data_IF_376031618332
#
_entry.id   IF_376031618332
#
_cell.length_a   1.000
_cell.length_b   1.000
_cell.length_c   1.000
_cell.angle_alpha   90.00
_cell.angle_beta   90.00
_cell.angle_gamma   90.00
#
_symmetry.space_group_name_H-M   'P 1'
#
loop_
_entity.id
_entity.type
_entity.pdbx_description
1 polymer ?
#
# COMPACT_ATOMS: atom_id res chain seq x y z
N UNK A 1 -47.54 -17.25 -63.00
CA UNK A 1 -46.14 -16.91 -63.49
C UNK A 1 -45.61 -16.26 -62.80
N UNK A 2 -45.17 -16.44 -61.61
CA UNK A 2 -43.78 -16.36 -60.99
C UNK A 2 -42.63 -15.14 -61.22
N UNK A 3 -42.33 -14.72 -60.11
CA UNK A 3 -41.58 -14.79 -59.45
C UNK A 3 -41.83 -14.17 -57.73
N UNK A 4 -42.10 -14.49 -57.11
CA UNK A 4 -41.61 -14.40 -55.64
C UNK A 4 -40.65 -14.84 -55.12
N UNK A 5 -39.86 -13.09 -55.57
CA UNK A 5 -38.19 -12.55 -55.04
C UNK A 5 -38.46 -13.01 -53.48
N UNK A 6 -38.49 -13.56 -52.46
CA UNK A 6 -38.01 -14.14 -50.91
C UNK A 6 -36.84 -12.70 -50.74
N UNK A 7 -36.95 -11.98 -49.91
CA UNK A 7 -36.11 -11.25 -49.07
C UNK A 7 -35.19 -11.96 -48.23
N UNK A 8 -34.14 -11.75 -48.60
CA UNK A 8 -33.40 -12.85 -47.28
C UNK A 8 -32.76 -11.83 -46.11
N UNK A 9 -33.45 -12.81 -44.41
CA UNK A 9 -33.16 -12.18 -43.43
C UNK A 9 -31.81 -11.29 -43.22
N UNK A 10 -32.23 -10.72 -42.52
CA UNK A 10 -30.85 -9.67 -41.90
C UNK A 10 -30.14 -10.70 -41.31
N UNK A 11 -28.69 -10.69 -40.99
CA UNK A 11 -27.80 -11.56 -40.46
C UNK A 11 -27.69 -11.88 -39.19
N UNK A 12 -28.11 -13.08 -37.93
CA UNK A 12 -28.06 -13.09 -36.87
C UNK A 12 -26.46 -12.74 -36.22
N UNK A 13 -26.43 -11.73 -36.11
CA UNK A 13 -24.90 -11.18 -35.03
C UNK A 13 -24.66 -12.31 -34.23
N UNK A 14 -23.73 -13.51 -34.42
CA UNK A 14 -23.40 -14.67 -33.36
C UNK A 14 -23.39 -13.80 -32.45
N UNK A 15 -24.12 -13.99 -31.20
CA UNK A 15 -23.83 -13.93 -29.71
C UNK A 15 -22.13 -14.17 -29.47
N UNK A 16 -21.61 -13.23 -28.96
CA UNK A 16 -19.82 -13.41 -28.54
C UNK A 16 -20.14 -14.65 -27.84
N UNK A 17 -19.24 -15.99 -28.11
CA UNK A 17 -19.06 -16.72 -27.28
C UNK A 17 -18.35 -16.38 -25.55
N UNK A 18 -19.02 -17.39 -24.98
CA UNK A 18 -18.56 -17.00 -23.38
C UNK A 18 -17.20 -16.66 -23.06
N UNK A 19 -16.62 -17.34 -23.65
CA UNK A 19 -15.40 -17.43 -23.72
C UNK A 19 -14.50 -15.88 -24.32
N UNK A 20 -15.04 -15.36 -25.65
CA UNK A 20 -14.89 -14.22 -25.98
C UNK A 20 -15.16 -12.99 -24.88
N UNK A 21 -16.49 -13.16 -24.65
CA UNK A 21 -17.03 -12.11 -23.62
C UNK A 21 -16.41 -11.90 -22.21
N UNK A 22 -15.79 -13.38 -21.54
CA UNK A 22 -15.03 -13.92 -20.10
C UNK A 22 -13.58 -13.67 -20.56
N UNK A 23 -12.90 -13.33 -22.15
CA UNK A 23 -11.63 -12.88 -22.43
C UNK A 23 -11.54 -11.32 -22.76
N UNK A 24 -12.67 -10.66 -23.14
CA UNK A 24 -12.91 -9.20 -23.12
C UNK A 24 -13.06 -8.72 -21.98
N UNK A 25 -13.71 -8.97 -21.06
CA UNK A 25 -13.75 -8.55 -19.63
C UNK A 25 -12.83 -8.64 -18.78
N UNK A 26 -11.51 -9.84 -18.82
CA UNK A 26 -10.36 -10.01 -18.08
C UNK A 26 -9.70 -9.29 -19.16
N UNK A 27 -9.43 -9.09 -20.22
CA UNK A 27 -8.80 -7.92 -21.05
C UNK A 27 -8.50 -6.72 -20.64
N UNK A 28 -10.78 -6.03 -20.69
CA UNK A 28 -11.12 -4.92 -19.93
C UNK A 28 -10.38 -4.61 -18.68
N UNK A 29 -10.37 -5.43 -17.87
CA UNK A 29 -10.04 -5.55 -16.77
C UNK A 29 -8.70 -5.18 -16.94
N UNK A 30 -7.72 -5.50 -16.94
CA UNK A 30 -6.05 -5.46 -17.33
C UNK A 30 -5.46 -4.67 -17.78
N UNK A 31 -6.55 -4.15 -19.02
CA UNK A 31 -6.64 -2.57 -19.74
C UNK A 31 -6.93 -1.28 -18.82
N UNK A 32 -7.81 -1.52 -17.83
CA UNK A 32 -8.46 -1.05 -16.80
C UNK A 32 -6.98 -0.59 -15.47
N UNK A 33 -5.67 -1.86 -15.68
CA UNK A 33 -4.89 -1.80 -14.55
C UNK A 33 -3.57 -1.40 -15.41
N UNK A 34 -4.19 0.41 -15.92
CA UNK A 34 -2.50 0.88 -16.26
C UNK A 34 -0.97 0.37 -15.62
N UNK A 35 -1.46 0.39 -14.46
CA UNK A 35 -0.39 0.17 -12.88
C UNK A 35 0.29 -0.94 -12.88
N UNK A 36 -0.80 -2.13 -13.71
CA UNK A 36 -0.38 -3.48 -13.54
C UNK A 36 0.89 -3.71 -14.93
N UNK A 37 0.04 -2.73 -15.99
CA UNK A 37 0.91 -2.49 -17.20
C UNK A 37 2.66 -2.07 -16.95
N UNK A 38 2.25 -1.06 -16.36
CA UNK A 38 3.26 -0.23 -15.82
C UNK A 38 4.51 -0.98 -14.70
N UNK A 39 3.75 -1.50 -14.03
CA UNK A 39 4.63 -2.99 -12.80
C UNK A 39 5.56 -3.75 -14.26
N UNK A 40 4.86 -4.70 -15.14
CA UNK A 40 5.60 -5.18 -15.99
C UNK A 40 6.44 -4.88 -17.02
N UNK A 41 6.11 -3.54 -17.16
CA UNK A 41 7.32 -2.42 -17.92
C UNK A 41 8.73 -2.34 -17.24
N UNK A 42 8.17 -1.51 -16.00
CA UNK A 42 9.52 -1.49 -15.27
C UNK A 42 10.22 -2.26 -14.85
N UNK A 43 9.93 -3.53 -14.53
CA UNK A 43 10.33 -4.77 -13.87
C UNK A 43 11.65 -5.42 -15.00
N UNK A 44 10.94 -5.20 -16.25
CA UNK A 44 11.24 -5.47 -17.48
C UNK A 44 12.43 -4.84 -18.16
N UNK A 45 12.41 -3.72 -17.77
CA UNK A 45 13.43 -2.45 -18.07
C UNK A 45 14.56 -2.71 -16.66
N UNK A 46 14.45 -3.08 -15.69
CA UNK A 46 14.84 -2.80 -14.34
C UNK A 46 15.81 -4.23 -14.99
N UNK A 47 15.05 -5.49 -15.35
CA UNK A 47 15.89 -6.90 -15.65
C UNK A 47 16.90 -6.20 -17.04
N UNK A 48 16.48 -5.84 -17.78
CA UNK A 48 18.03 -5.43 -19.05
C UNK A 48 18.75 -4.15 -18.97
N UNK A 49 18.30 -3.23 -18.32
CA UNK A 49 19.18 -1.62 -17.79
C UNK A 49 19.16 -1.87 -16.30
N UNK A 50 19.47 -2.73 -15.35
CA UNK A 50 19.81 -2.62 -14.08
C UNK A 50 20.66 -1.29 -13.27
N UNK A 51 21.75 -1.00 -14.34
CA UNK A 51 22.51 -0.29 -13.90
C UNK A 51 21.84 1.35 -14.02
N UNK A 52 20.64 1.49 -14.48
CA UNK A 52 20.11 2.79 -14.94
C UNK A 52 19.74 3.83 -13.74
N UNK A 53 18.69 2.61 -13.36
CA UNK A 53 17.74 2.97 -11.38
C UNK A 53 18.80 2.36 -10.29
N UNK A 54 19.31 1.43 -10.95
CA UNK A 54 19.92 1.06 -9.06
C UNK A 54 20.64 2.30 -8.40
N UNK A 55 20.56 1.96 -7.18
CA UNK A 55 21.62 2.99 -6.59
C UNK A 55 22.74 3.05 -6.75
N UNK A 56 23.04 4.60 -7.05
CA UNK A 56 24.53 5.23 -7.85
C UNK A 56 24.53 4.86 -9.52
N UNK A 57 23.42 4.31 -9.78
CA UNK A 57 23.45 4.26 -11.15
C UNK A 57 23.24 5.59 -12.55
N UNK A 58 22.88 5.40 -13.66
CA UNK A 58 22.84 6.71 -13.90
C UNK A 58 22.18 7.76 -13.84
N UNK A 59 20.89 7.30 -13.42
CA UNK A 59 20.22 8.52 -13.13
C UNK A 59 20.22 9.00 -11.69
N UNK A 60 21.42 8.14 -11.02
CA UNK A 60 21.76 8.34 -9.29
C UNK A 60 19.91 8.55 -8.68
N UNK A 61 19.96 7.53 -8.57
CA UNK A 61 18.21 7.08 -8.41
C UNK A 61 18.29 7.28 -6.35
N UNK A 62 18.81 7.32 -5.54
CA UNK A 62 19.05 7.69 -5.20
C UNK A 62 18.54 9.36 -4.06
N UNK A 63 19.10 9.90 -5.81
CA UNK A 63 18.74 11.61 -5.05
C UNK A 63 17.41 11.72 -6.51
N UNK A 64 17.89 11.49 -7.67
CA UNK A 64 16.62 11.56 -7.94
C UNK A 64 14.95 10.92 -8.03
N UNK A 65 15.17 9.59 -7.51
CA UNK A 65 13.97 8.95 -7.27
C UNK A 65 13.44 9.15 -5.88
N UNK A 66 14.31 8.30 -4.74
CA UNK A 66 14.35 8.57 -3.03
C UNK A 66 14.21 9.69 -2.81
N UNK A 67 15.44 10.62 -3.28
CA UNK A 67 14.98 11.97 -2.80
C UNK A 67 13.52 12.82 -3.96
N UNK A 68 14.19 12.78 -4.57
CA UNK A 68 12.73 13.76 -5.70
C UNK A 68 11.42 13.02 -5.75
N UNK A 69 11.83 12.10 -6.46
CA UNK A 69 10.33 11.68 -6.65
C UNK A 69 9.40 11.47 -5.40
N UNK A 70 10.10 10.72 -3.80
CA UNK A 70 9.48 10.95 -3.22
C UNK A 70 8.90 12.16 -2.21
N UNK A 71 9.69 13.15 -2.19
CA UNK A 71 8.94 14.70 -2.12
C UNK A 71 8.04 15.22 -2.73
N UNK A 72 7.93 14.85 -4.23
CA UNK A 72 6.92 15.59 -5.06
C UNK A 72 5.27 14.68 -4.63
N UNK A 73 6.10 13.15 -4.03
CA UNK A 73 4.89 12.42 -4.15
C UNK A 73 4.00 12.99 -2.23
N UNK A 74 4.61 13.15 -1.64
CA UNK A 74 4.65 13.47 -0.16
C UNK A 74 4.30 15.01 0.12
N UNK A 75 5.09 16.18 -0.87
CA UNK A 75 4.00 17.73 -1.92
C UNK A 75 2.36 17.67 -1.80
N UNK A 76 2.20 16.41 -2.78
CA UNK A 76 1.01 16.02 -3.67
C UNK A 76 0.22 15.70 -2.39
N UNK A 77 0.32 14.97 -1.58
CA UNK A 77 -0.34 14.37 0.09
C UNK A 77 -0.44 15.68 0.60
N UNK A 78 0.40 16.75 1.27
CA UNK A 78 0.48 17.62 1.97
C UNK A 78 -0.93 18.28 0.86
N UNK A 79 -0.48 18.68 0.33
CA UNK A 79 -1.39 19.50 -0.61
C UNK A 79 -3.28 19.07 -0.48
N UNK A 80 -3.07 17.39 -1.10
CA UNK A 80 -4.76 16.96 -0.89
C UNK A 80 -5.14 16.80 0.32
N UNK A 81 -4.53 16.46 1.38
CA UNK A 81 -5.24 16.00 2.78
C UNK A 81 -5.57 17.60 3.64
N UNK A 82 -6.77 17.45 3.82
CA UNK A 82 -7.03 18.46 4.38
C UNK A 82 -6.61 18.39 6.55
N UNK A 83 -6.34 19.61 6.79
CA UNK A 83 -5.62 19.89 7.83
C UNK A 83 -6.65 18.95 9.51
N UNK A 84 -8.02 18.53 9.00
CA UNK A 84 -8.36 18.95 10.25
C UNK A 84 -8.58 16.79 10.24
N UNK A 85 -8.66 16.35 9.09
CA UNK A 85 -8.34 15.28 8.64
C UNK A 85 -7.22 14.71 9.13
N UNK A 86 -6.03 15.10 9.09
CA UNK A 86 -5.11 14.39 9.33
C UNK A 86 -4.77 14.86 10.78
N UNK A 87 -5.48 15.83 11.59
CA UNK A 87 -4.89 16.07 12.95
C UNK A 87 -5.93 14.81 13.53
N UNK A 88 -7.18 14.93 12.77
CA UNK A 88 -8.45 13.40 13.60
C UNK A 88 -7.31 12.21 13.40
N UNK A 89 -6.62 11.78 12.66
CA UNK A 89 -6.12 10.66 12.49
C UNK A 89 -4.49 10.54 13.15
N UNK A 90 -3.64 11.99 13.14
CA UNK A 90 -3.03 11.84 14.63
C UNK A 90 -3.33 11.54 15.71
N UNK A 91 -4.72 11.78 16.03
CA UNK A 91 -5.18 11.74 18.06
C UNK A 91 -6.11 10.15 17.51
N UNK A 92 -5.43 9.27 16.51
CA UNK A 92 -6.27 8.21 16.36
C UNK A 92 -5.37 6.99 17.21
N UNK A 93 -4.90 7.13 18.15
CA UNK A 93 -4.23 6.33 19.12
C UNK A 93 -4.67 4.82 18.87
N UNK A 94 -5.87 4.44 18.44
CA UNK A 94 -6.18 2.82 18.25
C UNK A 94 -5.80 2.32 17.27
N UNK A 95 -5.81 3.31 16.14
CA UNK A 95 -5.52 3.30 14.56
C UNK A 95 -3.65 2.32 15.11
N UNK A 96 -3.01 3.54 15.12
CA UNK A 96 -1.93 3.67 15.49
C UNK A 96 -1.14 2.37 16.60
N UNK A 97 -1.59 1.89 17.58
CA UNK A 97 -1.76 0.88 18.03
C UNK A 97 -1.64 -0.29 17.69
N UNK A 98 -2.85 -0.77 16.86
CA UNK A 98 -3.39 -2.01 15.80
C UNK A 98 -1.76 -2.21 14.57
N UNK A 99 -1.72 -0.94 14.15
CA UNK A 99 -1.03 -1.21 12.96
C UNK A 99 1.13 -1.18 13.42
N UNK A 100 0.56 -0.41 14.29
CA UNK A 100 2.39 -0.56 15.38
C UNK A 100 2.71 -2.31 15.96
N UNK A 101 1.74 -2.38 16.57
CA UNK A 101 2.21 -3.68 17.08
C UNK A 101 1.68 -4.66 16.53
N UNK A 102 1.36 -4.54 14.90
CA UNK A 102 1.36 -5.80 14.31
C UNK A 102 2.46 -6.01 13.51
N UNK A 103 2.88 -4.46 12.89
CA UNK A 103 4.70 -4.28 12.21
C UNK A 103 5.46 -4.61 12.69
N UNK A 104 5.75 -4.40 14.39
CA UNK A 104 7.03 -4.27 15.32
C UNK A 104 6.52 -5.25 16.56
N UNK A 105 5.43 -5.70 16.61
CA UNK A 105 5.33 -7.36 17.30
C UNK A 105 5.05 -8.49 17.16
N UNK A 106 3.94 -8.47 16.42
CA UNK A 106 3.41 -9.29 15.62
C UNK A 106 4.28 -9.89 14.10
N UNK A 107 4.67 -9.63 13.62
CA UNK A 107 5.13 -10.02 12.79
C UNK A 107 6.75 -10.31 12.54
N UNK A 108 7.32 -9.41 13.76
CA UNK A 108 8.62 -10.13 13.92
C UNK A 108 8.00 -11.27 15.00
N UNK A 109 7.46 -11.71 15.99
CA UNK A 109 7.34 -12.56 16.63
C UNK A 109 6.89 -14.19 15.53
N UNK A 110 6.16 -13.57 14.48
CA UNK A 110 5.58 -14.90 13.60
C UNK A 110 6.98 -15.34 12.55
N UNK A 111 7.65 -14.39 11.97
CA UNK A 111 9.00 -14.77 11.60
C UNK A 111 9.54 -15.48 12.41
N UNK A 112 9.77 -15.14 13.71
CA UNK A 112 10.85 -15.57 14.41
C UNK A 112 10.43 -17.03 14.81
N UNK A 113 9.45 -17.66 14.74
CA UNK A 113 8.65 -18.81 15.24
C UNK A 113 8.60 -19.75 13.73
N UNK A 114 8.63 -19.20 12.75
CA UNK A 114 8.85 -19.66 11.28
C UNK A 114 10.18 -20.33 10.86
N UNK A 115 11.43 -19.08 11.27
CA UNK A 115 12.61 -19.32 11.11
C UNK A 115 12.88 -20.55 12.14
N UNK A 116 12.64 -20.25 13.46
CA UNK A 116 12.84 -22.08 14.46
C UNK A 116 11.88 -23.07 13.76
N UNK A 117 11.07 -23.36 13.12
CA UNK A 117 10.60 -24.25 12.73
C UNK A 117 11.51 -24.62 11.42
N UNK A 118 11.43 -23.91 10.56
CA UNK A 118 13.12 -24.12 9.85
C UNK A 118 13.75 -24.67 10.16
N UNK A 119 14.61 -24.00 11.47
CA UNK A 119 15.75 -24.59 11.77
C UNK A 119 15.50 -26.20 12.59
N UNK A 120 14.42 -26.78 12.68
CA UNK A 120 14.29 -27.39 13.67
C UNK A 120 13.66 -28.58 12.19
N UNK A 121 13.47 -27.85 11.35
CA UNK A 121 13.10 -28.61 9.96
C UNK A 121 13.82 -29.16 9.24
N UNK A 122 15.62 -28.53 9.75
CA UNK A 122 16.64 -28.43 8.44
C UNK A 122 17.71 -28.64 9.33
N UNK A 123 17.91 -29.86 9.90
CA UNK A 123 19.41 -29.71 10.33
C UNK A 123 20.61 -30.03 9.54
N UNK A 124 19.88 -30.25 8.33
CA UNK A 124 21.08 -30.12 7.38
C UNK A 124 21.63 -28.68 6.71
N UNK A 125 21.46 -27.78 7.03
CA UNK A 125 21.22 -26.15 6.73
C UNK A 125 20.65 -26.93 5.57
N UNK A 126 20.14 -26.68 4.27
CA UNK A 126 20.06 -26.32 3.09
C UNK A 126 19.43 -25.31 2.91
N UNK A 127 18.81 -24.51 4.30
CA UNK A 127 18.44 -23.08 3.71
C UNK A 127 19.28 -22.26 4.26
N UNK A 128 19.94 -21.39 3.45
CA UNK A 128 20.74 -20.42 3.92
C UNK A 128 21.03 -19.65 4.72
N UNK A 129 21.66 -19.48 6.39
CA UNK A 129 21.10 -18.52 7.28
C UNK A 129 21.44 -17.59 7.32
N UNK A 130 22.03 -17.27 6.19
CA UNK A 130 22.19 -15.53 6.13
C UNK A 130 20.51 -15.13 5.40
N UNK A 131 19.76 -16.02 4.58
CA UNK A 131 18.58 -15.57 4.46
C UNK A 131 17.65 -15.80 5.27
N UNK A 132 17.72 -16.56 6.36
CA UNK A 132 17.01 -16.28 7.75
C UNK A 132 17.16 -15.76 8.60
N UNK A 133 18.35 -14.80 8.81
CA UNK A 133 18.71 -13.81 9.55
C UNK A 133 17.99 -12.68 8.82
N UNK A 134 18.20 -12.59 7.29
CA UNK A 134 17.71 -11.78 6.61
C UNK A 134 15.89 -11.44 6.50
N UNK A 135 15.54 -12.87 6.52
CA UNK A 135 13.80 -12.63 6.95
C UNK A 135 13.44 -12.28 8.53
N UNK A 136 14.32 -12.30 9.62
CA UNK A 136 14.02 -11.41 10.87
C UNK A 136 14.21 -10.27 11.05
N UNK A 137 15.40 -9.84 10.23
CA UNK A 137 15.55 -8.34 9.78
C UNK A 137 14.21 -7.85 9.08
N UNK A 138 14.11 -7.76 7.89
CA UNK A 138 12.90 -7.65 7.20
C UNK A 138 11.62 -7.68 7.77
N UNK A 139 11.72 -8.72 9.48
CA UNK A 139 10.27 -8.54 9.76
C UNK A 139 10.34 -7.36 10.61
N UNK A 140 11.59 -7.34 10.97
CA UNK A 140 11.58 -5.22 11.80
C UNK A 140 11.98 -4.38 11.84
N UNK A 141 11.99 -4.51 9.94
CA UNK A 141 12.19 -3.13 9.22
C UNK A 141 10.76 -2.17 9.18
N UNK A 142 10.72 -0.78 9.37
CA UNK A 142 9.53 -0.33 9.16
C UNK A 142 8.63 -0.36 8.27
N UNK A 143 7.29 0.17 7.59
CA UNK A 143 6.51 0.10 6.58
C UNK A 143 6.81 0.96 5.36
N UNK A 144 6.67 0.95 4.44
CA UNK A 144 6.92 1.36 3.14
C UNK A 144 6.03 2.91 3.02
N UNK A 145 6.69 3.93 2.89
CA UNK A 145 6.10 5.82 2.92
C UNK A 145 5.39 5.53 1.89
N UNK A 146 5.52 5.95 0.78
CA UNK A 146 4.91 6.22 -0.92
C UNK A 146 4.22 4.72 -1.14
N UNK A 147 4.27 3.90 -0.88
CA UNK A 147 3.46 2.70 -1.99
C UNK A 147 1.87 2.72 -1.02
N UNK A 148 2.21 2.48 0.43
CA UNK A 148 1.08 2.26 1.34
C UNK A 148 0.06 3.90 1.28
N UNK A 149 0.48 5.51 1.06
CA UNK A 149 -0.14 6.17 0.83
C UNK A 149 -0.68 6.02 -0.55
N UNK A 150 -0.37 5.73 -2.01
CA UNK A 150 -0.46 5.62 -2.90
C UNK A 150 -1.64 4.68 -2.85
N UNK A 151 -1.54 3.36 -2.49
CA UNK A 151 -2.33 2.00 -2.70
C UNK A 151 -3.42 2.23 -2.07
N UNK A 152 -3.59 2.97 -0.58
CA UNK A 152 -4.94 2.98 0.12
C UNK A 152 -5.37 4.23 -0.39
N UNK A 153 -4.88 5.22 -1.14
CA UNK A 153 -6.16 6.20 -2.03
C UNK A 153 -6.43 5.96 -2.90
N UNK A 154 -5.85 4.94 -3.43
CA UNK A 154 -6.58 4.19 -5.16
C UNK A 154 -7.29 2.80 -4.63
N UNK A 155 -7.21 2.62 -3.66
CA UNK A 155 -8.61 1.69 -2.51
C UNK A 155 -9.60 2.28 -2.45
N UNK A 156 -9.74 3.69 -2.23
CA UNK A 156 -10.76 4.47 -1.69
C UNK A 156 -10.45 4.29 0.05
N UNK A 157 -9.64 3.97 0.56
CA UNK A 157 -8.94 4.35 1.82
C UNK A 157 -8.79 5.68 2.71
N UNK A 158 -8.67 5.68 3.41
CA UNK A 158 -8.08 6.91 4.77
C UNK A 158 -6.59 7.20 4.12
N UNK A 159 -6.18 8.01 3.03
CA UNK A 159 -4.78 8.66 3.07
C UNK A 159 -4.41 9.39 4.11
N UNK A 160 -4.98 10.06 4.67
CA UNK A 160 -4.44 10.67 6.24
C UNK A 160 -4.36 9.80 7.01
N UNK A 161 -4.86 8.78 7.61
CA UNK A 161 -4.70 7.54 7.85
C UNK A 161 -3.66 6.96 7.96
N UNK A 162 -3.19 6.50 6.64
CA UNK A 162 -2.20 5.71 6.08
C UNK A 162 -0.57 6.92 6.27
N UNK A 163 -0.92 8.14 5.92
CA UNK A 163 0.36 8.53 6.05
C UNK A 163 0.71 9.07 7.18
N UNK A 164 -0.16 9.27 8.78
CA UNK A 164 0.38 9.11 9.85
C UNK A 164 1.15 8.42 10.03
N UNK A 165 0.30 7.04 10.37
CA UNK A 165 1.15 5.15 10.00
C UNK A 165 2.25 5.21 9.42
N UNK A 166 2.65 5.12 8.81
CA UNK A 166 4.16 5.28 8.05
C UNK A 166 4.75 6.08 8.39
N UNK A 167 4.31 7.41 8.64
CA UNK A 167 5.69 8.64 9.58
C UNK A 167 6.06 7.94 11.06
N UNK A 168 4.68 7.79 11.74
CA UNK A 168 5.10 7.09 13.03
C UNK A 168 6.16 5.60 13.00
N UNK A 169 5.53 4.97 12.03
CA UNK A 169 6.68 3.71 11.84
C UNK A 169 7.62 3.92 11.36
N UNK A 170 8.09 4.76 10.53
CA UNK A 170 9.41 5.37 9.88
C UNK A 170 10.33 6.04 10.99
N UNK A 171 9.57 6.87 11.87
CA UNK A 171 10.34 7.31 12.73
C UNK A 171 10.73 6.56 13.75
N UNK A 172 10.06 5.65 14.49
CA UNK A 172 10.29 4.79 15.57
C UNK A 172 11.08 3.76 15.18
N UNK A 173 10.99 3.11 13.53
CA UNK A 173 11.40 1.97 13.15
C UNK A 173 12.94 2.05 12.60
N UNK A 174 14.11 2.84 12.83
CA UNK A 174 15.61 2.76 13.11
C UNK A 174 15.67 2.21 14.65
N UNK A 175 14.96 2.81 15.64
CA UNK A 175 15.64 2.54 16.88
C UNK A 175 14.76 1.09 16.98
N UNK A 176 13.67 0.75 16.40
CA UNK A 176 12.85 -1.19 17.20
C UNK A 176 13.46 -1.94 16.49
N UNK A 177 14.34 -1.58 15.00
CA UNK A 177 14.92 -2.46 14.27
C UNK A 177 15.89 -3.00 14.46
N UNK A 178 16.96 -2.01 14.59
CA UNK A 178 18.63 -2.26 15.31
C UNK A 178 17.79 -3.49 17.01
N UNK A 179 16.75 -2.81 18.09
CA UNK A 179 16.91 -3.14 18.80
C UNK A 179 16.46 -4.77 18.67
N UNK A 180 15.44 -4.71 18.30
CA UNK A 180 14.42 -6.05 17.74
C UNK A 180 15.32 -7.35 16.93
N UNK A 181 16.27 -7.29 16.10
CA UNK A 181 17.16 -7.75 15.34
C UNK A 181 18.41 -8.51 15.88
N UNK A 182 18.84 -7.38 16.56
CA UNK A 182 19.82 -8.34 17.39
C UNK A 182 19.43 -9.20 18.77
N UNK A 183 18.19 -8.71 19.09
CA UNK A 183 17.61 -8.91 20.08
C UNK A 183 17.08 -11.15 19.68
N UNK A 184 16.41 -10.75 18.28
CA UNK A 184 15.58 -11.85 18.13
C UNK A 184 16.47 -13.21 17.43
N UNK A 185 17.87 -12.43 16.87
CA UNK A 185 18.88 -13.45 15.94
C UNK A 185 18.64 -14.54 16.76
N UNK A 186 18.80 -16.18 16.17
CA UNK A 186 19.27 -17.08 17.31
C UNK A 186 20.44 -16.95 17.81
N UNK A 187 20.78 -17.86 18.70
CA UNK A 187 21.71 -17.95 19.36
C UNK A 187 23.02 -19.08 19.73
N UNK A 188 22.70 -19.25 17.85
CA UNK A 188 23.52 -20.37 17.51
C UNK A 188 24.72 -20.72 16.96
N UNK A 189 25.56 -20.84 16.72
CA UNK A 189 27.49 -20.57 16.14
C UNK A 189 26.84 -20.00 14.59
N UNK A 190 25.85 -20.70 14.28
CA UNK A 190 25.97 -20.59 12.44
C UNK A 190 25.22 -18.82 12.55
N UNK A 191 24.78 -18.00 13.46
CA UNK A 191 24.01 -16.86 13.87
C UNK A 191 25.31 -15.52 14.28
N UNK A 192 26.23 -16.07 14.16
CA UNK A 192 27.27 -15.34 15.05
C UNK A 192 28.03 -14.09 14.31
N UNK A 193 27.78 -14.21 13.36
CA UNK A 193 28.19 -12.76 12.32
C UNK A 193 26.79 -11.63 12.54
N UNK A 194 25.47 -12.05 12.79
CA UNK A 194 24.53 -10.81 13.07
C UNK A 194 24.58 -10.80 14.56
N UNK A 195 25.16 -11.44 15.28
CA UNK A 195 24.45 -11.21 16.97
C UNK A 195 25.30 -9.73 17.25
N UNK A 196 25.97 -9.24 17.16
CA UNK A 196 27.08 -7.90 17.25
C UNK A 196 26.78 -7.49 16.48
N UNK A 197 26.27 -6.08 16.94
CA UNK A 197 26.12 -4.65 16.00
C UNK A 197 27.19 -4.32 16.20
N UNK A 198 28.07 -4.00 15.36
CA UNK A 198 29.29 -3.20 15.81
C UNK A 198 29.54 -2.28 14.54
N UNK A 199 29.02 -1.91 13.74
CA UNK A 199 28.38 -0.09 13.19
C UNK A 199 28.17 0.91 13.60
N UNK A 200 28.80 1.69 13.25
CA UNK A 200 28.35 3.20 13.51
C UNK A 200 27.59 3.53 13.22
N UNK A 201 26.08 3.60 14.14
CA UNK A 201 24.80 3.59 14.31
C UNK A 201 24.68 5.46 14.20
N UNK A 202 25.29 5.79 14.51
CA UNK A 202 25.35 7.80 14.22
C UNK A 202 25.06 8.08 13.28
N UNK A 203 26.22 7.13 11.93
CA UNK A 203 25.77 8.04 10.57
C UNK A 203 24.41 6.79 9.82
N UNK A 204 24.29 5.88 10.07
CA UNK A 204 23.06 5.57 9.93
C UNK A 204 21.78 6.67 10.05
N UNK A 205 21.94 6.72 11.38
CA UNK A 205 20.47 7.39 11.91
C UNK A 205 20.25 8.66 11.37
N UNK A 206 21.62 9.76 11.20
CA UNK A 206 22.14 10.87 10.50
C UNK A 206 21.16 10.79 9.26
N UNK A 207 21.66 9.62 8.15
CA UNK A 207 21.28 9.45 6.95
C UNK A 207 19.79 9.49 6.45
N UNK A 208 19.59 8.32 7.38
CA UNK A 208 17.96 8.17 7.50
C UNK A 208 16.84 9.11 8.04
N UNK A 209 17.13 9.72 9.22
CA UNK A 209 16.45 10.85 9.12
C UNK A 209 16.53 12.25 8.21
N UNK A 210 18.12 12.40 7.93
CA UNK A 210 18.30 13.22 6.80
C UNK A 210 16.98 12.67 5.90
N UNK A 211 17.02 11.78 5.14
CA UNK A 211 16.30 11.24 4.28
C UNK A 211 14.85 11.21 4.56
N UNK A 212 14.44 11.11 5.50
CA UNK A 212 12.65 11.04 5.82
C UNK A 212 12.93 12.45 6.25
N UNK A 213 13.41 13.93 7.06
CA UNK A 213 13.87 15.17 6.85
C UNK A 213 13.49 15.33 5.81
N UNK A 214 13.98 15.56 4.50
CA UNK A 214 14.25 16.33 3.61
C UNK A 214 12.90 15.53 2.04
N UNK A 215 12.87 14.45 2.69
CA UNK A 215 12.04 13.63 1.13
C UNK A 215 10.40 13.54 1.94
N UNK A 216 10.40 13.22 2.81
CA UNK A 216 8.95 13.28 3.60
C UNK A 216 8.18 14.45 4.34
N UNK A 217 9.33 14.33 5.42
CA UNK A 217 8.53 15.53 6.18
C UNK A 217 8.41 16.96 5.93
N UNK A 218 9.57 17.28 5.07
CA UNK A 218 9.41 19.19 4.68
C UNK A 218 8.50 18.93 3.17
N UNK A 219 8.49 18.31 2.77
CA UNK A 219 7.93 18.48 1.27
C UNK A 219 6.34 18.34 1.73
N UNK A 220 5.80 17.44 2.82
CA UNK A 220 3.94 17.43 3.49
C UNK A 220 4.53 18.78 4.05
N UNK A 221 5.29 18.76 4.97
CA UNK A 221 5.12 20.21 5.67
C UNK A 221 4.93 21.42 5.03
N UNK A 222 5.45 21.63 3.95
CA UNK A 222 5.17 22.99 2.87
C UNK A 222 3.98 22.23 2.06
N UNK A 223 3.77 21.67 2.25
CA UNK A 223 1.85 20.78 1.19
C UNK A 223 0.97 21.19 2.15
N UNK A 224 1.16 20.92 3.09
CA UNK A 224 -0.20 21.73 4.35
C UNK A 224 0.13 22.73 4.85
N UNK A 225 1.34 23.73 4.46
CA UNK A 225 1.41 25.19 4.78
C UNK A 225 0.79 25.87 3.45
N UNK A 226 1.08 25.43 2.82
CA UNK A 226 0.24 25.82 1.28
C UNK A 226 -1.48 25.43 1.19
N UNK A 227 -2.23 24.26 1.57
CA UNK A 227 -3.09 23.52 2.13
C UNK A 227 -3.95 24.17 2.82
N UNK A 228 -3.14 25.20 3.59
CA UNK A 228 -3.76 25.49 4.75
C UNK A 228 -3.89 27.17 4.70
N UNK A 229 -3.10 28.12 3.82
CA UNK A 229 -2.94 29.35 3.78
C UNK A 229 -4.75 29.15 2.61
N UNK A 230 -4.28 28.87 1.68
CA UNK A 230 -4.80 28.92 0.56
C UNK A 230 -6.15 27.74 0.00
N UNK A 231 -6.76 27.13 0.78
CA UNK A 231 -7.62 25.06 0.98
C UNK A 231 -8.70 25.91 -0.33
N UNK A 232 -9.22 26.87 -0.93
CA UNK A 232 -10.32 26.34 -1.86
C UNK A 232 -9.45 26.22 -3.47
N UNK A 233 -8.12 27.28 -3.11
CA UNK A 233 -7.75 27.31 -4.61
C UNK A 233 -6.57 26.16 -4.77
N UNK A 234 -5.96 25.37 -3.74
CA UNK A 234 -5.27 24.47 -3.66
C UNK A 234 -6.76 23.30 -4.32
N UNK A 235 -7.33 23.09 -3.24
CA UNK A 235 -8.76 21.92 -3.97
C UNK A 235 -8.80 22.12 -5.30
N UNK A 236 -9.22 23.49 -5.55
CA UNK A 236 -9.15 23.59 -7.27
C UNK A 236 -7.96 23.11 -8.28
N UNK A 237 -6.96 23.42 -7.66
CA UNK A 237 -5.93 23.61 -8.51
C UNK A 237 -5.43 21.82 -8.74
N UNK A 238 -5.68 20.60 -7.75
CA UNK A 238 -5.84 19.62 -7.36
C UNK A 238 -6.81 19.20 -8.02
N UNK A 239 -7.73 19.18 -8.18
CA UNK A 239 -9.04 18.87 -9.09
C UNK A 239 -8.76 18.66 -10.39
N UNK A 240 -8.22 20.00 -10.87
CA UNK A 240 -8.25 20.50 -12.20
C UNK A 240 -7.25 19.54 -12.90
N UNK A 241 -5.68 19.55 -12.04
CA UNK A 241 -4.46 19.09 -12.29
C UNK A 241 -4.98 17.65 -12.38
N UNK A 242 -5.90 16.99 -11.26
CA UNK A 242 -5.92 15.66 -10.94
C UNK A 242 -4.09 15.22 -10.35
N UNK A 243 -3.59 16.28 -10.18
CA UNK A 243 -2.29 15.67 -9.70
C UNK A 243 -1.70 14.55 -8.67
N UNK A 244 -2.89 14.38 -7.85
CA UNK A 244 -2.80 12.90 -7.28
C UNK A 244 -2.95 11.78 -7.44
N UNK A 245 -3.32 11.34 -9.32
CA UNK A 245 -3.37 10.39 -10.13
C UNK A 245 -1.42 10.21 -10.63
N UNK A 246 -0.61 11.57 -10.13
CA UNK A 246 0.24 11.41 -10.68
C UNK A 246 1.67 10.80 -9.40
N UNK A 247 1.00 10.30 -8.59
CA UNK A 247 1.23 9.53 -7.55
C UNK A 247 1.51 7.95 -7.76
N UNK A 248 1.24 7.74 -8.80
CA UNK A 248 1.09 6.53 -9.37
C UNK A 248 2.56 6.11 -10.43
N UNK A 249 2.66 7.20 -10.86
CA UNK A 249 3.69 6.95 -11.97
C UNK A 249 5.24 7.36 -11.07
N UNK A 250 5.35 8.20 -9.83
CA UNK A 250 6.15 7.84 -9.04
C UNK A 250 6.44 7.00 -8.25
N UNK A 251 5.27 5.56 -8.03
CA UNK A 251 5.27 4.47 -7.37
C UNK A 251 5.88 3.65 -8.52
N UNK A 252 5.32 3.80 -9.78
CA UNK A 252 6.02 3.23 -10.71
C UNK A 252 7.82 3.14 -10.88
N UNK A 253 8.42 4.43 -10.16
CA UNK A 253 9.73 4.94 -10.51
C UNK A 253 10.66 4.09 -9.40
N UNK A 254 9.69 4.03 -8.32
CA UNK A 254 10.00 3.52 -6.95
C UNK A 254 10.14 2.09 -7.19
N UNK A 255 9.06 1.46 -7.76
CA UNK A 255 9.21 -0.57 -8.03
C UNK A 255 10.55 -0.08 -8.90
N UNK A 256 10.90 0.80 -10.20
CA UNK A 256 12.01 0.62 -11.19
C UNK A 256 13.35 0.69 -10.72
N UNK A 257 13.38 1.27 -9.13
CA UNK A 257 14.93 1.37 -8.77
C UNK A 257 14.94 0.08 -7.91
N UNK A 258 13.98 -0.20 -6.76
CA UNK A 258 13.96 -1.59 -6.18
C UNK A 258 14.51 -2.62 -7.30
N UNK A 259 13.63 -2.55 -8.20
CA UNK A 259 13.80 -4.14 -9.40
C UNK A 259 15.01 -3.30 -9.68
N UNK A 260 15.74 -2.55 -10.26
CA UNK A 260 16.97 -2.37 -10.82
C UNK A 260 18.26 -3.12 -9.65
N UNK A 261 17.80 -2.35 -8.34
CA UNK A 261 18.79 -2.46 -7.66
C UNK A 261 18.58 -4.09 -7.14
N UNK A 262 17.71 -4.86 -7.28
CA UNK A 262 17.69 -5.77 -6.85
C UNK A 262 18.55 -6.45 -8.13
N UNK A 263 18.42 -6.42 -9.41
CA UNK A 263 18.86 -7.14 -10.38
C UNK A 263 20.27 -6.93 -10.59
N UNK A 264 21.10 -6.10 -10.35
CA UNK A 264 22.28 -5.75 -9.98
C UNK A 264 22.90 -6.11 -9.19
N UNK A 265 22.22 -6.82 -7.54
CA UNK A 265 23.38 -7.27 -6.94
C UNK A 265 23.97 -8.79 -7.36
N UNK A 266 22.62 -8.78 -8.52
CA UNK A 266 23.00 -10.72 -9.11
C UNK A 266 22.58 -12.12 -7.59
N UNK A 267 21.87 -11.37 -6.62
CA UNK A 267 21.54 -11.99 -6.06
C UNK A 267 20.43 -13.14 -6.51
N UNK A 268 19.72 -13.20 -7.15
CA UNK A 268 18.67 -13.73 -7.41
C UNK A 268 19.37 -14.77 -8.49
N UNK A 269 20.79 -14.54 -9.00
CA UNK A 269 21.47 -15.31 -9.84
C UNK A 269 21.97 -16.69 -9.03
N UNK A 270 22.65 -16.03 -7.63
CA UNK A 270 23.40 -16.91 -6.89
C UNK A 270 22.06 -17.88 -6.12
N UNK A 271 20.65 -18.12 -6.16
CA UNK A 271 20.17 -18.76 -5.31
C UNK A 271 19.94 -19.79 -5.84
N UNK A 272 19.54 -20.91 -6.07
CA UNK A 272 18.88 -22.12 -6.70
C UNK A 272 17.50 -22.16 -7.47
N UNK A 273 17.63 -22.38 -8.16
CA UNK A 273 15.87 -22.05 -8.52
C UNK A 273 14.89 -22.68 -7.69
N UNK A 274 15.04 -23.70 -7.24
CA UNK A 274 14.13 -24.28 -6.07
C UNK A 274 13.75 -22.80 -4.89
N UNK A 275 15.01 -22.88 -3.97
CA UNK A 275 14.95 -21.27 -3.43
C UNK A 275 14.35 -20.35 -3.65
N UNK A 276 14.58 -20.07 -5.09
CA UNK A 276 13.67 -18.79 -5.48
C UNK A 276 12.26 -18.95 -5.48
N UNK A 277 11.70 -20.32 -6.15
CA UNK A 277 10.42 -20.62 -5.77
C UNK A 277 10.01 -20.47 -4.64
N UNK A 278 10.48 -20.99 -3.12
CA UNK A 278 10.38 -21.33 -2.40
C UNK A 278 9.79 -19.87 -1.41
N UNK A 279 10.96 -19.27 -1.77
CA UNK A 279 11.09 -17.54 -1.60
C UNK A 279 9.85 -16.95 -1.91
N UNK A 280 9.79 -16.90 -3.02
CA UNK A 280 8.36 -16.16 -3.89
C UNK A 280 7.10 -16.76 -3.13
N UNK A 281 6.91 -18.35 -3.03
CA UNK A 281 5.63 -19.00 -3.04
C UNK A 281 5.66 -17.90 -1.32
N UNK A 282 6.63 -18.28 -0.45
CA UNK A 282 6.49 -18.09 0.77
C UNK A 282 6.11 -16.36 1.11
N UNK A 283 6.57 -15.27 0.56
CA UNK A 283 6.36 -14.34 0.18
C UNK A 283 5.29 -13.65 -0.06
N UNK A 284 4.57 -14.15 -0.81
CA UNK A 284 3.43 -14.04 -1.40
C UNK A 284 2.34 -14.58 -0.68
N UNK A 285 3.07 -15.80 0.36
CA UNK A 285 2.09 -16.28 1.07
C UNK A 285 1.62 -15.43 2.12
N UNK A 286 2.89 -15.39 2.68
CA UNK A 286 2.80 -13.90 4.35
C UNK A 286 2.17 -12.95 3.93
N UNK A 287 2.80 -12.23 2.86
CA UNK A 287 1.77 -11.12 2.62
C UNK A 287 -0.09 -10.95 2.72
N UNK A 288 -0.24 -12.14 1.91
CA UNK A 288 -1.43 -12.39 2.04
C UNK A 288 -2.09 -13.09 3.15
N UNK A 289 -1.23 -13.78 3.95
CA UNK A 289 -1.56 -13.95 5.78
C UNK A 289 -2.29 -12.82 6.06
N UNK A 290 -0.91 -11.92 6.31
CA UNK A 290 -0.95 -11.05 7.25
C UNK A 290 -1.71 -9.67 6.79
N UNK A 291 -1.92 -9.62 5.44
CA UNK A 291 -3.06 -8.79 4.82
C UNK A 291 -4.37 -9.41 5.66
N UNK A 292 -4.75 -10.75 5.97
CA UNK A 292 -6.10 -10.81 6.72
C UNK A 292 -5.66 -10.66 7.75
N UNK A 293 -5.02 -11.27 8.63
CA UNK A 293 -4.56 -10.41 10.31
C UNK A 293 -5.19 -8.98 10.34
N UNK A 294 -4.38 -8.31 9.22
CA UNK A 294 -4.92 -6.90 9.56
C UNK A 294 -6.51 -6.53 9.18
N UNK A 295 -6.53 -7.23 8.44
CA UNK A 295 -8.11 -6.99 8.13
C UNK A 295 -9.12 -7.55 9.16
N UNK A 296 -8.97 -8.49 9.66
CA UNK A 296 -9.58 -9.14 10.78
C UNK A 296 -9.03 -8.35 12.34
N UNK A 297 -7.74 -7.32 12.24
CA UNK A 297 -7.23 -6.58 13.73
C UNK A 297 -7.86 -5.50 13.23
N UNK A 298 -8.12 -4.93 12.01
CA UNK A 298 -9.01 -3.65 12.04
C UNK A 298 -10.71 -3.85 12.04
N UNK A 299 -11.41 -5.11 11.66
CA UNK A 299 -12.37 -5.33 11.66
C UNK A 299 -12.79 -6.88 12.42
N UNK A 300 -12.88 -6.96 13.99
CA UNK A 300 -13.06 -8.19 14.41
C UNK A 300 -14.44 -8.61 14.37
N UNK A 301 -14.46 -10.29 14.01
CA UNK A 301 -15.48 -11.04 13.69
C UNK A 301 -16.88 -10.32 15.07
N UNK A 302 -18.27 -10.14 14.76
CA UNK A 302 -19.32 -9.59 15.82
C UNK A 302 -19.10 -10.29 16.88
N UNK A 303 -18.43 -11.82 16.92
CA UNK A 303 -18.84 -12.78 18.19
C UNK A 303 -17.56 -12.62 18.97
N UNK A 304 -16.37 -11.62 18.85
CA UNK A 304 -15.59 -11.56 19.42
C UNK A 304 -15.43 -10.37 20.15
N UNK A 305 -16.29 -9.39 19.35
CA UNK A 305 -17.15 -8.12 19.79
C UNK A 305 -17.98 -7.73 20.61
N UNK A 306 -19.02 -8.55 21.36
CA UNK A 306 -19.52 -8.66 22.29
C UNK A 306 -18.96 -8.80 23.65
N UNK A 307 -17.99 -9.00 23.96
CA UNK A 307 -17.36 -9.70 25.27
C UNK A 307 -17.67 -8.25 25.72
N UNK A 308 -17.95 -7.88 26.33
CA UNK A 308 -18.00 -6.34 27.29
C UNK A 308 -17.33 -5.61 27.75
N UNK A 309 -15.86 -6.33 28.52
CA UNK A 309 -14.60 -6.32 28.33
C UNK A 309 -13.38 -5.45 27.61
N UNK A 310 -14.10 -5.81 26.58
CA UNK A 310 -13.14 -5.19 24.98
C UNK A 310 -14.06 -4.79 24.47
N UNK A 311 -14.64 -3.86 24.40
CA UNK A 311 -15.03 -2.91 23.62
C UNK A 311 -14.94 -1.86 22.80
N UNK A 312 -13.82 -1.12 24.08
CA UNK A 312 -13.45 -0.10 23.17
C UNK A 312 -11.98 -0.27 22.17
N UNK A 313 -11.73 -1.27 22.62
CA UNK A 313 -10.49 -1.86 21.56
C UNK A 313 -10.62 -2.50 20.40
N UNK A 314 -12.14 -3.40 20.57
CA UNK A 314 -12.45 -4.37 19.50
C UNK A 314 -13.73 -3.27 18.75
N UNK A 315 -13.35 -2.03 18.74
CA UNK A 315 -14.30 -1.40 17.91
C UNK A 315 -13.79 -1.72 16.51
N UNK A 316 -15.33 -1.78 15.81
CA UNK A 316 -14.78 -1.64 14.27
C UNK A 316 -14.40 -0.68 13.48
N UNK A 317 -12.98 -0.43 13.07
CA UNK A 317 -12.54 0.48 12.27
C UNK A 317 -13.89 0.78 11.36
N UNK A 318 -13.92 2.33 10.58
CA UNK A 318 -14.12 2.66 9.65
C UNK A 318 -13.62 1.91 8.45
N UNK A 319 -14.30 1.85 7.66
CA UNK A 319 -14.37 1.01 5.89
C UNK A 319 -12.84 1.67 5.49
N UNK A 320 -12.47 2.80 5.94
CA UNK A 320 -11.42 4.00 4.96
C UNK A 320 -10.18 3.52 6.13
N UNK A 321 -10.22 3.37 6.85
CA UNK A 321 -9.09 2.88 7.95
C UNK A 321 -8.63 1.82 7.58
N UNK A 322 -9.52 0.70 7.98
CA UNK A 322 -9.34 -0.55 7.65
C UNK A 322 -8.51 -1.08 6.54
N UNK A 323 -8.82 -0.32 5.40
CA UNK A 323 -7.93 -0.63 4.07
C UNK A 323 -6.58 0.63 4.09
N UNK A 324 -6.30 1.44 5.29
CA UNK A 324 -5.23 1.67 5.54
C UNK A 324 -4.20 0.79 6.29
N UNK A 325 -5.03 0.33 7.47
CA UNK A 325 -4.42 -0.95 8.20
C UNK A 325 -3.66 -2.16 7.32
N UNK A 326 -4.42 -2.40 5.84
CA UNK A 326 -4.16 -3.92 5.27
C UNK A 326 -3.18 -3.11 4.20
N UNK A 327 -2.69 -2.10 4.13
CA UNK A 327 -1.81 -1.88 3.55
C UNK A 327 -0.59 -1.53 4.22
N UNK A 328 -0.32 -0.37 5.66
CA UNK A 328 0.55 -0.44 6.35
C UNK A 328 1.10 -0.94 7.37
N UNK A 329 -0.02 -2.03 7.77
CA UNK A 329 0.81 -3.34 8.44
C UNK A 329 1.40 -4.35 8.15
N UNK A 330 1.37 -4.88 6.85
CA UNK A 330 1.95 -6.08 6.09
C UNK A 330 3.30 -5.72 5.37
N UNK A 331 3.51 -4.31 5.06
CA UNK A 331 4.32 -3.70 3.94
C UNK A 331 5.80 -3.34 5.10
N UNK A 332 6.68 -3.56 4.42
CA UNK A 332 8.05 -3.43 4.72
C UNK A 332 8.96 -2.33 3.48
N UNK A 333 9.65 -1.60 4.00
CA UNK A 333 10.36 -0.83 3.33
C UNK A 333 12.04 -0.81 3.07
N UNK A 334 12.16 -1.60 1.74
CA UNK A 334 13.94 -1.33 1.37
C UNK A 334 14.63 -0.12 1.69
N UNK A 335 14.13 0.80 1.44
CA UNK A 335 14.41 2.16 1.19
C UNK A 335 15.18 3.13 2.50
N UNK A 336 14.30 2.09 3.29
CA UNK A 336 15.47 2.55 4.57
C UNK A 336 15.85 0.87 5.09
N UNK A 337 15.18 0.39 5.03
CA UNK A 337 15.98 -1.31 5.31
C UNK A 337 17.24 -1.68 4.59
N UNK A 338 17.62 -1.33 3.77
CA UNK A 338 18.72 -1.67 3.02
C UNK A 338 19.97 -0.71 3.75
N UNK A 339 20.26 0.43 3.59
CA UNK A 339 21.05 1.16 4.72
C UNK A 339 21.02 1.06 6.20
N UNK A 340 19.78 0.34 7.21
CA UNK A 340 19.82 -0.32 8.16
C UNK A 340 20.78 -1.15 8.12
N UNK A 341 20.85 -2.37 6.87
CA UNK A 341 21.44 -3.61 7.02
C UNK A 341 22.76 -3.82 7.38
N UNK A 342 23.18 -2.38 6.59
CA UNK A 342 24.57 -2.36 6.31
C UNK A 342 25.03 -1.32 7.27
N UNK A 343 24.67 -0.87 7.75
CA UNK A 343 25.07 0.11 8.72
C UNK A 343 25.33 -0.72 10.51
N UNK A 344 23.81 -1.66 10.40
CA UNK A 344 24.23 -2.76 11.25
C UNK A 344 25.13 -3.51 11.51
N UNK A 345 25.48 -4.42 10.71
CA UNK A 345 26.84 -5.38 10.15
C UNK A 345 27.59 -4.99 9.16
N UNK A 346 28.20 -3.39 9.84
CA UNK A 346 29.32 -2.80 9.27
C UNK A 346 30.39 -4.01 8.95
N UNK A 347 30.66 -4.59 9.82
CA UNK A 347 31.75 -5.49 10.39
C UNK A 347 32.07 -6.55 9.38
N UNK A 348 30.63 -7.42 8.64
CA UNK A 348 30.07 -8.39 7.90
C UNK A 348 30.75 -8.37 6.51
N UNK A 349 31.09 -9.54 6.32
CA UNK A 349 31.41 -9.46 4.70
C UNK A 349 30.46 -8.96 3.55
N UNK A 350 30.84 -8.09 2.46
CA UNK A 350 29.49 -7.31 1.71
C UNK A 350 29.20 -8.61 1.35
N UNK A 351 29.40 -9.89 0.82
CA UNK A 351 28.63 -11.08 0.43
C UNK A 351 27.17 -11.56 1.05
N UNK A 352 28.14 -11.66 2.48
CA UNK A 352 27.11 -11.75 3.29
C UNK A 352 25.96 -11.01 3.46
N UNK A 353 26.77 -9.84 3.54
CA UNK A 353 25.36 -8.94 3.14
C UNK A 353 24.55 -8.76 2.47
N UNK A 354 24.57 -8.76 1.15
CA UNK A 354 24.11 -9.15 0.28
C UNK A 354 23.12 -10.49 0.13
N UNK A 355 23.46 -11.45 0.88
CA UNK A 355 22.20 -12.20 0.85
C UNK A 355 21.20 -12.37 1.54
N UNK A 356 21.68 -11.56 3.09
CA UNK A 356 21.42 -10.91 3.83
C UNK A 356 20.16 -10.07 3.71
N UNK A 357 20.40 -9.34 2.45
CA UNK A 357 19.52 -8.37 2.05
C UNK A 357 18.48 -8.58 0.89
N UNK A 358 18.79 -9.85 0.79
CA UNK A 358 17.75 -10.85 -0.41
C UNK A 358 16.27 -10.77 0.22
N UNK A 359 15.55 -11.24 1.28
CA UNK A 359 14.67 -11.16 1.73
C UNK A 359 13.94 -9.62 1.69
N UNK A 360 14.50 -8.79 1.79
CA UNK A 360 13.99 -7.48 2.07
C UNK A 360 13.89 -7.07 0.83
N UNK A 361 14.42 -7.41 -0.22
CA UNK A 361 14.19 -6.94 -1.69
C UNK A 361 13.55 -7.46 -2.11
N UNK A 362 13.21 -8.66 -2.12
CA UNK A 362 12.47 -10.06 -2.99
C UNK A 362 10.70 -9.75 -1.97
N UNK A 363 10.65 -9.33 -0.79
CA UNK A 363 9.67 -9.30 0.01
C UNK A 363 9.00 -7.96 -0.28
N UNK A 364 9.23 -6.77 -0.05
CA UNK A 364 8.82 -5.17 -0.83
C UNK A 364 8.83 -5.49 -2.38
N UNK A 365 9.74 -6.09 -2.94
CA UNK A 365 9.01 -5.91 -4.74
C UNK A 365 7.99 -6.66 -4.78
N UNK A 366 7.81 -8.37 -4.20
CA UNK A 366 6.23 -8.98 -4.25
C UNK A 366 4.78 -8.36 -3.83
N UNK A 367 5.20 -7.72 -2.22
CA UNK A 367 4.42 -6.91 -1.52
C UNK A 367 3.69 -5.88 -2.17
N UNK A 368 4.28 -5.18 -3.23
CA UNK A 368 4.19 -4.25 -4.38
C UNK A 368 3.20 -4.92 -5.37
N UNK A 369 3.27 -5.84 -6.04
CA UNK A 369 2.57 -6.87 -7.06
C UNK A 369 1.61 -6.83 -6.51
N UNK A 370 1.23 -7.93 -5.21
CA UNK A 370 0.36 -8.52 -4.28
C UNK A 370 -0.82 -7.02 -3.69
N UNK A 371 -0.30 -6.18 -3.38
CA UNK A 371 -0.80 -5.39 -2.82
C UNK A 371 -1.73 -4.76 -3.64
N UNK A 372 -1.24 -4.15 -5.20
CA UNK A 372 -2.12 -4.17 -6.56
C UNK A 372 -3.07 -4.94 -6.42
N UNK A 373 -3.06 -6.29 -6.28
CA UNK A 373 -4.12 -6.36 -6.46
C UNK A 373 -5.48 -6.64 -5.52
N UNK A 374 -4.54 -6.78 -3.93
CA UNK A 374 -5.55 -5.93 -3.11
C UNK A 374 -6.10 -4.81 -3.45
N UNK A 375 -5.66 -3.54 -3.84
CA UNK A 375 -6.37 -2.14 -4.12
C UNK A 375 -7.84 -2.65 -4.93
N UNK A 376 -7.86 -3.63 -5.67
CA UNK A 376 -9.20 -3.68 -6.78
C UNK A 376 -10.18 -4.24 -5.66
N UNK A 377 -9.64 -5.16 -4.73
CA UNK A 377 -10.57 -5.96 -3.72
C UNK A 377 -10.82 -5.42 -2.89
N UNK A 378 -10.12 -4.28 -2.54
CA UNK A 378 -10.63 -3.30 -1.17
C UNK A 378 -11.40 -2.38 -2.02
N UNK A 379 -11.26 -1.78 -2.89
CA UNK A 379 -11.96 -1.04 -3.92
C UNK A 379 -13.33 -1.42 -3.72
N UNK A 380 -13.85 -2.55 -4.58
CA UNK A 380 -14.56 -3.81 -4.73
C UNK A 380 -15.88 -3.90 -3.07
N UNK A 381 -14.80 -3.99 -2.06
CA UNK A 381 -15.57 -3.85 -1.07
C UNK A 381 -15.99 -3.34 -0.11
N UNK A 382 -15.00 -1.71 -0.59
CA UNK A 382 -15.26 -0.68 0.23
C UNK A 382 -16.76 -0.02 -0.87
N UNK A 383 -16.83 0.33 -1.88
CA UNK A 383 -18.06 0.38 -2.10
C UNK A 383 -19.32 -0.63 -2.07
N UNK A 384 -19.33 -1.84 -1.77
CA UNK A 384 -20.64 -2.62 -1.19
C UNK A 384 -20.60 -2.34 0.29
N UNK A 385 -19.91 -2.31 1.31
CA UNK A 385 -20.01 -1.65 2.52
C UNK A 385 -21.12 -0.05 2.38
N UNK A 386 -20.13 0.84 1.37
CA UNK A 386 -20.79 2.30 1.67
C UNK A 386 -22.24 2.15 1.10
N UNK A 387 -22.76 1.07 0.14
CA UNK A 387 -23.89 0.86 -0.77
C UNK A 387 -25.09 0.08 -0.05
N UNK A 388 -24.04 -1.05 1.15
CA UNK A 388 -25.21 -1.29 2.02
C UNK A 388 -25.47 -0.57 3.71
N UNK A 389 -24.48 1.04 3.49
CA UNK A 389 -24.61 1.49 4.51
C UNK A 389 -25.43 2.96 4.44
N UNK A 390 -25.82 2.68 2.70
CA UNK A 390 -26.78 4.27 2.46
C UNK A 390 -28.64 3.07 2.43
N UNK A 391 -28.36 2.61 1.54
CA UNK A 391 -29.59 1.44 1.92
C UNK A 391 -29.91 1.16 3.45
N UNK A 392 -29.39 1.26 4.29
CA UNK A 392 -29.43 0.85 6.17
C UNK A 392 -30.00 2.26 6.50
N UNK A 393 -29.35 3.31 6.39
CA UNK A 393 -30.08 4.87 6.77
C UNK A 393 -31.01 5.08 5.99
N UNK A 394 -31.08 4.97 4.75
CA UNK A 394 -32.40 4.93 3.56
C UNK A 394 -33.75 4.42 4.40
N UNK A 395 -33.39 2.91 4.81
CA UNK A 395 -34.69 2.84 5.81
C UNK A 395 -35.24 2.94 6.85
N UNK A 396 -33.77 3.50 7.87
CA UNK A 396 -34.82 3.80 9.23
C UNK A 396 -35.21 5.29 9.07
N UNK A 397 -35.16 6.02 7.82
CA UNK A 397 -35.55 7.46 7.92
C UNK A 397 -36.67 7.03 7.08
N UNK A 398 -37.03 5.78 6.42
CA UNK A 398 -38.52 5.47 6.02
C UNK A 398 -39.19 4.94 6.74
N UNK A 399 -38.81 4.01 7.97
CA UNK A 399 -39.61 3.53 8.91
C UNK A 399 -40.17 5.03 9.95
N UNK A 400 -39.68 6.12 9.78
CA UNK A 400 -39.74 6.69 11.08
C UNK A 400 -40.55 8.69 10.62
N UNK A 401 -40.75 7.65 9.33
CA UNK A 401 -41.98 8.34 8.56
C UNK A 401 -43.63 7.62 8.67
N UNK A 402 -43.30 6.62 9.21
CA UNK A 402 -44.39 5.12 9.83
C UNK A 402 -45.18 5.57 11.10
N UNK A 403 -44.79 6.77 11.93
CA UNK A 403 -45.37 7.07 12.76
C UNK A 403 -45.15 7.86 13.39
N UNK A 404 -45.63 9.09 12.34
CA UNK A 404 -46.56 10.62 12.95
C UNK A 404 -47.41 11.00 11.56
N UNK A 405 -48.19 10.45 12.22
CA UNK A 405 -49.54 11.23 11.36
C UNK A 405 -49.84 13.02 10.74
N UNK A 406 -49.98 12.63 9.71
CA UNK A 406 -50.63 13.54 8.91
C UNK A 406 -49.88 14.52 8.58
N UNK A 407 -49.46 14.93 6.89
CA UNK A 407 -49.10 16.32 6.29
C UNK A 407 -49.26 16.27 5.12
N UNK A 408 -50.51 15.70 4.66
CA UNK A 408 -49.86 16.21 2.98
C UNK A 408 -50.47 17.69 2.31
N UNK A 409 -49.12 18.62 2.63
CA UNK A 409 -49.00 19.70 1.93
C UNK A 409 -47.38 19.99 1.98
N UNK A 410 -47.19 19.58 0.59
CA UNK A 410 -46.14 20.52 0.10
C UNK A 410 -45.95 19.91 -1.42
N UNK A 411 -46.77 20.12 -2.17
CA UNK A 411 -46.53 20.25 -3.77
C UNK A 411 -47.41 20.75 -4.43
N UNK A 412 -47.85 22.26 -4.30
CA UNK A 412 -48.71 23.09 -4.93
C UNK A 412 -47.59 24.44 -4.80
N UNK A 413 -45.96 24.71 -5.08
CA UNK A 413 -45.69 25.61 -5.63
C UNK A 413 -44.83 25.87 -6.68
N UNK A 414 -45.37 25.07 -7.87
CA UNK A 414 -43.96 24.53 -9.07
C UNK A 414 -44.97 25.21 -10.28
N UNK A 415 -46.50 25.76 -10.07
CA UNK A 415 -47.27 25.45 -11.62
C UNK A 415 -47.29 27.32 -11.84
N UNK A 416 -47.34 28.18 -11.20
CA UNK A 416 -47.85 29.27 -11.14
C UNK A 416 -46.50 30.39 -11.24
N UNK A 417 -45.80 30.11 -12.33
CA UNK A 417 -44.69 30.86 -12.61
C UNK A 417 -44.39 30.58 -13.88
N UNK A 418 -45.09 29.64 -14.86
CA UNK A 418 -44.87 29.76 -16.55
C UNK A 418 -45.60 30.68 -17.05
N UNK A 419 -46.82 31.37 -16.69
CA UNK A 419 -47.83 32.73 -17.07
C UNK A 419 -47.59 34.00 -17.08
N UNK A 420 -46.37 34.76 -17.87
CA UNK A 420 -46.30 35.67 -17.75
C UNK A 420 -44.94 36.31 -18.40
N UNK A 421 -45.15 36.39 -19.46
CA UNK A 421 -43.50 37.02 -20.24
C UNK A 421 -44.46 37.78 -21.66
N UNK A 422 -44.52 38.59 -22.26
CA UNK A 422 -45.07 39.05 -23.35
C UNK A 422 -43.99 39.41 -24.57
N UNK A 423 -44.52 38.70 -26.10
CA UNK A 423 -43.00 38.68 -26.90
C UNK A 423 -42.24 40.27 -26.65
N UNK A 424 -41.63 39.78 -27.48
CA UNK A 424 -40.43 41.43 -28.04
C UNK A 424 -39.87 40.34 -29.58
N UNK A 425 -39.44 41.46 -30.72
CA UNK A 425 -39.38 41.05 -32.09
C UNK A 425 -38.30 40.55 -32.40
N UNK A 426 -38.48 39.72 -33.15
CA UNK A 426 -37.37 38.98 -34.20
C UNK A 426 -36.19 40.51 -34.88
N UNK A 427 -35.00 40.38 -35.17
CA UNK A 427 -34.13 40.75 -35.94
C UNK A 427 -32.96 39.57 -35.73
#
# INVERSE_FOLDING_TARGET
>A
MEETTVAAAPGQRRAPGRWQAVSKRVLMLILHQWLLIGIGVVCVLAYFFPQVAKHGGIIRSEYSILYGVIAIIFLISGLSIPRQKLFAQLLNWRLHIVVQAISFLFIPALILAIVHIILAGDPSGRIDRAVLAGYIFTACIPTTIASNVVMTRAAGGDDAAALVEVLIANILGPFITAAWTVSLIPKTAEFDPWRYGGGNMSSMYKNVFQQLGLSVLLPLFVGQLVRWTWPDRTAWVLQKTKLPKWGSVGMLLLIWTTFSSCFATGALQTMSAQSVIFVVLFNIGLYMTLTVVCFFSARPPRFLSSRGWSEPIFKPMSPEQAIAVCFCGPAKSTALGIPLLYAMWEPVDLYTKAKTSVPVLLYTTEQIAVAHFFVQVFKRWHVRVVEKQDVEHGRDDGDNIGMTETSAETNVIVDEMSARMPDAPKL
#
